data_IF_533494369448
#
_entry.id   IF_533494369448
#
_cell.length_a   1.000
_cell.length_b   1.000
_cell.length_c   1.000
_cell.angle_alpha   90.00
_cell.angle_beta   90.00
_cell.angle_gamma   90.00
#
_symmetry.space_group_name_H-M   'P 1'
#
loop_
_entity.id
_entity.type
_entity.pdbx_description
1 polymer ?
#
# COMPACT_ATOMS: atom_id res chain seq x y z
N UNK A 1 -47.53 11.54 -42.86
CA UNK A 1 -47.08 12.60 -43.27
C UNK A 1 -45.59 12.28 -41.61
N UNK A 2 -45.72 11.17 -41.17
CA UNK A 2 -45.35 11.39 -39.86
C UNK A 2 -44.03 10.34 -39.70
N UNK A 3 -42.98 10.38 -40.59
CA UNK A 3 -41.62 9.81 -40.26
C UNK A 3 -40.70 10.68 -40.65
N UNK A 4 -40.73 11.89 -40.26
CA UNK A 4 -39.78 12.71 -40.08
C UNK A 4 -39.26 13.66 -38.42
N UNK A 5 -39.93 13.32 -37.39
CA UNK A 5 -39.63 13.94 -36.33
C UNK A 5 -38.60 13.04 -35.06
N UNK A 6 -38.05 11.96 -36.06
CA UNK A 6 -37.62 10.88 -35.03
C UNK A 6 -36.09 11.51 -35.32
N UNK A 7 -35.59 11.69 -36.76
CA UNK A 7 -34.23 12.12 -36.80
C UNK A 7 -33.76 13.33 -36.34
N UNK A 8 -34.15 14.29 -35.44
CA UNK A 8 -33.44 15.60 -34.87
C UNK A 8 -32.97 15.24 -33.44
N UNK A 9 -33.02 13.96 -32.51
CA UNK A 9 -33.01 14.26 -31.17
C UNK A 9 -31.28 14.33 -31.12
N UNK A 10 -30.99 15.54 -30.02
CA UNK A 10 -29.35 15.74 -29.62
C UNK A 10 -28.97 14.46 -28.84
N UNK A 11 -28.17 13.81 -29.20
CA UNK A 11 -27.28 12.42 -28.52
C UNK A 11 -27.03 13.20 -26.83
N UNK A 12 -27.67 12.14 -25.84
CA UNK A 12 -27.15 12.90 -24.58
C UNK A 12 -26.22 12.64 -24.32
N UNK A 13 -25.34 13.90 -24.16
CA UNK A 13 -23.84 14.42 -23.35
C UNK A 13 -23.28 13.68 -22.44
N UNK A 14 -24.25 13.25 -21.98
CA UNK A 14 -24.48 12.54 -20.52
C UNK A 14 -24.37 10.86 -20.39
N UNK A 15 -24.69 10.55 -21.77
CA UNK A 15 -24.29 9.19 -22.47
C UNK A 15 -23.43 9.15 -22.65
N UNK A 16 -22.76 10.32 -23.79
CA UNK A 16 -21.65 10.49 -23.86
C UNK A 16 -20.32 10.16 -22.78
N UNK A 17 -20.55 10.80 -22.01
CA UNK A 17 -19.37 10.95 -20.67
C UNK A 17 -19.22 10.09 -20.21
N UNK A 18 -20.77 9.30 -19.87
CA UNK A 18 -20.79 7.62 -19.37
C UNK A 18 -19.87 6.20 -19.62
N UNK A 19 -20.13 6.56 -21.09
CA UNK A 19 -19.05 5.42 -22.16
C UNK A 19 -18.25 5.83 -21.88
N UNK A 20 -17.61 7.36 -21.96
CA UNK A 20 -15.89 7.33 -21.85
C UNK A 20 -15.72 7.00 -20.50
N UNK A 21 -15.94 7.29 -19.40
CA UNK A 21 -15.90 7.79 -18.42
C UNK A 21 -15.66 5.23 -18.29
N UNK A 22 -16.69 4.72 -18.11
CA UNK A 22 -16.41 3.21 -18.33
C UNK A 22 -15.35 2.61 -19.51
N UNK A 23 -15.06 3.46 -20.22
CA UNK A 23 -14.09 3.08 -20.97
C UNK A 23 -13.03 2.82 -20.36
N UNK A 24 -12.20 4.43 -19.72
CA UNK A 24 -11.31 4.63 -18.95
C UNK A 24 -10.94 3.67 -17.72
N UNK A 25 -12.22 3.49 -17.15
CA UNK A 25 -12.26 2.32 -15.73
C UNK A 25 -11.75 1.18 -16.36
N UNK A 26 -12.27 0.40 -17.71
CA UNK A 26 -11.78 -0.40 -17.87
C UNK A 26 -10.63 -0.94 -18.09
N UNK A 27 -9.97 0.19 -19.17
CA UNK A 27 -8.74 0.34 -19.43
C UNK A 27 -7.68 1.04 -17.87
N UNK A 28 -8.29 1.64 -17.14
CA UNK A 28 -7.64 1.13 -15.87
C UNK A 28 -7.35 0.08 -15.06
N UNK A 29 -8.60 -0.26 -15.20
CA UNK A 29 -8.78 -1.60 -14.50
C UNK A 29 -7.41 -3.19 -14.14
N UNK A 30 -6.27 -2.63 -15.27
CA UNK A 30 -5.39 -3.76 -15.60
C UNK A 30 -4.10 -3.31 -14.17
N UNK A 31 -4.36 -2.03 -13.81
CA UNK A 31 -3.17 -1.42 -12.41
C UNK A 31 -4.14 -2.04 -11.21
N UNK A 32 -3.79 -2.58 -10.29
CA UNK A 32 -4.39 -3.24 -9.38
C UNK A 32 -3.98 -2.02 -8.75
N UNK A 33 -3.13 -0.92 -8.19
CA UNK A 33 -2.72 -0.06 -7.30
C UNK A 33 -4.06 1.32 -7.58
N UNK A 34 -4.88 0.82 -8.70
CA UNK A 34 -5.53 2.29 -8.57
C UNK A 34 -7.24 1.93 -8.15
N UNK A 35 -7.20 1.23 -7.69
CA UNK A 35 -8.42 -0.01 -7.14
C UNK A 35 -8.83 1.07 -6.69
N UNK A 36 -8.45 2.23 -5.57
CA UNK A 36 -9.11 2.75 -5.21
C UNK A 36 -9.83 4.44 -5.08
N UNK A 37 -9.59 5.15 -6.62
CA UNK A 37 -9.67 6.06 -7.31
C UNK A 37 -10.60 5.12 -7.63
N UNK A 38 -10.37 3.88 -8.55
CA UNK A 38 -11.77 3.20 -9.45
C UNK A 38 -12.52 3.07 -8.78
N UNK A 39 -12.29 2.55 -7.64
CA UNK A 39 -14.00 2.88 -6.67
C UNK A 39 -14.69 3.88 -6.41
N UNK A 40 -14.70 5.19 -6.32
CA UNK A 40 -14.83 6.44 -6.47
C UNK A 40 -15.51 6.38 -8.01
N UNK A 41 -14.98 6.31 -9.02
CA UNK A 41 -14.94 6.34 -10.23
C UNK A 41 -16.38 5.32 -10.74
N UNK A 42 -16.28 4.41 -10.07
CA UNK A 42 -17.18 3.48 -10.06
C UNK A 42 -18.48 3.75 -9.53
N UNK A 43 -18.60 3.97 -8.05
CA UNK A 43 -19.60 4.66 -7.68
C UNK A 43 -20.84 6.04 -8.68
N UNK A 44 -19.78 6.92 -8.80
CA UNK A 44 -20.13 7.89 -10.12
C UNK A 44 -20.21 7.60 -11.22
N UNK A 45 -19.80 6.43 -11.52
CA UNK A 45 -20.12 6.22 -12.97
C UNK A 45 -21.46 5.51 -12.85
N UNK A 46 -21.83 4.90 -11.46
CA UNK A 46 -23.23 3.77 -11.25
C UNK A 46 -24.52 5.01 -10.90
N UNK A 47 -23.84 6.12 -10.33
CA UNK A 47 -24.88 7.39 -10.20
C UNK A 47 -25.10 7.71 -11.68
N UNK A 48 -24.48 8.11 -12.46
CA UNK A 48 -24.28 8.68 -13.92
C UNK A 48 -25.39 7.58 -14.72
N UNK A 49 -24.88 6.03 -14.43
CA UNK A 49 -25.61 5.28 -15.26
C UNK A 49 -27.41 5.04 -14.89
N UNK A 50 -27.24 5.06 -13.31
CA UNK A 50 -28.59 5.25 -13.19
C UNK A 50 -29.41 6.53 -13.71
N UNK A 51 -28.74 7.68 -13.55
CA UNK A 51 -29.71 9.10 -13.80
C UNK A 51 -29.84 8.90 -15.21
N UNK A 52 -28.96 8.87 -16.31
CA UNK A 52 -29.39 8.21 -17.46
C UNK A 52 -30.32 7.33 -18.27
N UNK A 53 -30.26 6.15 -17.30
CA UNK A 53 -31.52 4.89 -17.45
C UNK A 53 -32.94 5.67 -17.25
N UNK A 54 -33.10 6.56 -16.17
CA UNK A 54 -34.45 7.32 -15.93
C UNK A 54 -34.69 8.46 -16.59
N UNK A 55 -33.78 9.31 -17.70
CA UNK A 55 -34.04 10.14 -18.57
C UNK A 55 -34.35 9.46 -20.03
N UNK A 56 -33.68 8.07 -19.79
CA UNK A 56 -34.18 7.50 -21.62
C UNK A 56 -35.70 6.85 -20.98
N UNK A 57 -35.70 6.22 -20.00
CA UNK A 57 -37.18 5.42 -19.68
C UNK A 57 -38.06 6.71 -19.36
N UNK A 58 -37.69 8.05 -19.24
CA UNK A 58 -39.12 8.77 -19.40
C UNK A 58 -39.67 9.22 -20.68
N UNK A 59 -38.53 9.05 -22.01
CA UNK A 59 -39.10 9.03 -23.02
C UNK A 59 -38.24 10.47 -23.73
N UNK A 60 -37.54 11.28 -22.48
CA UNK A 60 -37.05 12.64 -23.13
C UNK A 60 -35.56 12.65 -23.87
N UNK A 61 -34.68 11.80 -24.10
CA UNK A 61 -34.15 11.56 -25.10
C UNK A 61 -33.85 10.00 -25.81
N UNK A 62 -33.35 10.07 -26.84
CA UNK A 62 -33.25 9.06 -27.69
C UNK A 62 -31.62 8.28 -26.81
N UNK A 63 -31.24 6.85 -27.19
CA UNK A 63 -30.08 6.02 -26.29
C UNK A 63 -30.12 4.51 -25.47
N UNK A 64 -31.60 4.18 -25.53
CA UNK A 64 -32.04 3.21 -25.01
C UNK A 64 -30.89 1.74 -24.99
N UNK A 65 -30.59 1.84 -25.91
CA UNK A 65 -29.75 0.59 -26.52
C UNK A 65 -28.36 0.79 -25.55
N UNK A 66 -27.60 2.07 -25.72
CA UNK A 66 -26.30 2.52 -25.05
C UNK A 66 -26.58 2.50 -23.29
N UNK A 67 -27.58 3.18 -22.92
CA UNK A 67 -28.18 3.13 -21.52
C UNK A 67 -28.11 1.58 -20.70
N UNK A 68 -28.48 0.82 -21.27
CA UNK A 68 -29.16 -0.45 -21.30
C UNK A 68 -27.17 -1.66 -21.42
N UNK A 69 -26.54 -1.09 -22.56
CA UNK A 69 -24.85 -1.50 -22.88
C UNK A 69 -23.98 -1.21 -20.96
N UNK A 70 -24.07 0.35 -20.54
CA UNK A 70 -23.71 0.87 -20.10
C UNK A 70 -24.22 -0.04 -18.89
N UNK A 71 -24.99 -0.27 -18.08
CA UNK A 71 -25.55 -0.96 -17.17
C UNK A 71 -25.15 -2.21 -16.96
N UNK A 72 -25.53 -2.82 -18.12
CA UNK A 72 -24.62 -4.64 -18.42
C UNK A 72 -23.41 -4.74 -18.19
N UNK A 73 -22.24 -3.74 -18.84
CA UNK A 73 -20.94 -3.38 -18.26
C UNK A 73 -20.27 -3.45 -16.90
N UNK A 74 -21.47 -2.31 -16.68
CA UNK A 74 -21.14 -1.88 -14.95
C UNK A 74 -21.55 -3.37 -14.32
N UNK A 75 -22.59 -3.67 -14.33
CA UNK A 75 -22.60 -5.33 -13.38
C UNK A 75 -21.93 -6.36 -13.74
N UNK A 76 -21.53 -6.65 -14.78
CA UNK A 76 -20.18 -7.18 -15.21
C UNK A 76 -18.98 -7.09 -14.65
N UNK A 77 -18.43 -5.67 -14.72
CA UNK A 77 -16.97 -5.39 -14.20
C UNK A 77 -17.08 -5.53 -12.82
N UNK A 78 -18.67 -5.24 -11.64
CA UNK A 78 -18.95 -5.51 -10.27
C UNK A 78 -19.21 -6.91 -9.96
N UNK A 79 -19.65 -8.10 -10.71
CA UNK A 79 -19.37 -9.16 -10.42
C UNK A 79 -17.76 -9.45 -10.76
N UNK A 80 -17.00 -8.82 -11.77
CA UNK A 80 -15.30 -9.51 -12.02
C UNK A 80 -14.62 -9.24 -10.37
N UNK A 81 -15.49 -7.99 -9.77
CA UNK A 81 -14.48 -7.09 -8.92
C UNK A 81 -14.97 -8.18 -7.46
N UNK A 82 -16.09 -8.68 -7.38
CA UNK A 82 -16.48 -9.59 -5.93
C UNK A 82 -16.32 -10.94 -6.47
N UNK A 83 -15.72 -11.65 -7.81
CA UNK A 83 -15.29 -12.78 -7.93
C UNK A 83 -13.66 -13.07 -7.87
N UNK A 84 -12.94 -11.69 -8.47
CA UNK A 84 -11.76 -11.70 -7.69
C UNK A 84 -11.38 -12.28 -6.39
N UNK A 85 -11.94 -10.88 -5.62
CA UNK A 85 -11.64 -11.31 -4.17
C UNK A 85 -12.13 -12.49 -3.85
N UNK A 86 -13.25 -13.13 -4.14
CA UNK A 86 -13.59 -14.76 -3.84
C UNK A 86 -12.28 -15.49 -4.14
N UNK A 87 -11.89 -15.23 -5.29
CA UNK A 87 -10.57 -16.30 -5.76
C UNK A 87 -9.37 -16.69 -5.22
N UNK A 88 -9.17 -14.78 -4.17
CA UNK A 88 -8.55 -15.20 -3.27
C UNK A 88 -8.55 -15.85 -1.79
N UNK A 89 -9.88 -16.23 -1.56
CA UNK A 89 -9.75 -16.97 -0.48
C UNK A 89 -9.94 -18.51 -0.55
N UNK A 90 -10.14 -18.81 -2.21
CA UNK A 90 -9.88 -20.47 -2.86
C UNK A 90 -8.57 -20.94 -2.53
N UNK A 91 -7.83 -19.75 -3.11
CA UNK A 91 -5.94 -20.10 -3.50
C UNK A 91 -5.28 -20.44 -2.00
N UNK A 92 -5.85 -19.77 -1.04
CA UNK A 92 -5.29 -19.88 0.34
C UNK A 92 -5.58 -20.57 1.25
N UNK A 93 -6.66 -21.97 1.02
CA UNK A 93 -7.12 -22.78 1.32
C UNK A 93 -6.48 -24.30 0.64
N UNK A 94 -6.08 -23.75 -0.23
CA UNK A 94 -5.22 -25.09 -1.17
C UNK A 94 -3.90 -25.04 -1.01
N UNK A 95 -3.39 -23.89 -1.10
CA UNK A 95 -1.96 -23.48 -0.33
C UNK A 95 -1.84 -24.02 1.05
N UNK A 96 -2.78 -24.09 1.95
CA UNK A 96 -2.21 -24.33 3.44
C UNK A 96 -2.47 -26.34 3.61
N UNK A 97 -3.23 -26.86 2.66
CA UNK A 97 -3.49 -28.17 2.47
C UNK A 97 -1.73 -28.63 2.02
N UNK A 98 -1.30 -28.20 1.16
CA UNK A 98 0.11 -28.75 0.46
C UNK A 98 1.07 -28.13 1.44
N UNK A 99 0.85 -27.35 2.31
CA UNK A 99 1.98 -27.09 3.72
C UNK A 99 1.89 -27.80 4.52
N UNK A 100 0.72 -28.48 4.95
CA UNK A 100 0.68 -29.39 6.13
C UNK A 100 1.21 -30.64 5.99
N UNK A 101 1.48 -30.97 4.39
CA UNK A 101 1.91 -32.39 4.20
C UNK A 101 2.96 -32.46 3.53
N UNK A 102 3.92 -30.98 3.54
CA UNK A 102 5.60 -30.89 3.32
C UNK A 102 5.97 -30.36 4.83
N UNK A 103 5.38 -30.12 5.42
CA UNK A 103 5.92 -30.41 6.82
C UNK A 103 5.56 -31.57 8.02
N UNK A 104 4.81 -32.41 8.06
CA UNK A 104 4.63 -33.54 7.96
C UNK A 104 6.06 -34.36 7.42
N UNK A 105 6.49 -34.51 6.12
CA UNK A 105 7.50 -35.30 6.01
C UNK A 105 8.56 -34.78 6.17
N UNK A 106 9.11 -33.57 6.87
CA UNK A 106 10.06 -33.49 7.30
C UNK A 106 10.63 -33.77 8.81
N UNK A 107 9.86 -34.29 9.72
CA UNK A 107 9.88 -34.29 11.04
C UNK A 107 10.08 -35.82 11.87
N UNK A 108 10.93 -36.08 10.73
CA UNK A 108 11.11 -37.53 10.73
C UNK A 108 12.73 -38.26 10.66
N UNK A 109 13.98 -37.25 11.08
CA UNK A 109 15.09 -37.77 10.79
C UNK A 109 15.70 -36.80 11.93
N UNK A 110 15.82 -37.70 13.09
CA UNK A 110 16.96 -37.37 14.32
C UNK A 110 17.53 -36.27 14.73
N UNK A 111 16.44 -36.68 16.61
CA UNK A 111 17.45 -35.41 17.49
C UNK A 111 18.93 -36.16 17.96
N UNK A 112 19.67 -34.68 18.34
CA UNK A 112 20.00 -34.82 19.89
C UNK A 112 20.49 -33.25 20.21
N UNK A 113 20.57 -32.78 21.57
CA UNK A 113 20.70 -32.21 22.26
C UNK A 113 21.81 -30.65 22.05
N UNK A 114 21.13 -30.03 22.86
CA UNK A 114 21.75 -29.07 23.62
C UNK A 114 22.21 -27.17 23.07
N UNK A 115 20.97 -27.07 23.49
CA UNK A 115 20.71 -25.34 24.07
C UNK A 115 20.91 -24.09 23.12
N UNK A 116 19.26 -23.54 23.13
CA UNK A 116 19.22 -22.29 22.81
C UNK A 116 19.62 -21.18 21.88
N UNK A 117 19.00 -21.09 20.69
CA UNK A 117 18.89 -20.71 19.83
C UNK A 117 17.59 -19.89 19.65
N UNK A 118 16.67 -18.59 19.78
CA UNK A 118 15.40 -17.97 19.63
C UNK A 118 16.10 -17.52 18.27
N UNK A 119 14.81 -16.78 17.70
CA UNK A 119 15.07 -16.26 16.14
C UNK A 119 14.60 -16.98 15.24
N UNK A 120 13.81 -17.61 14.49
CA UNK A 120 13.62 -18.07 13.36
C UNK A 120 11.76 -17.91 13.31
N UNK A 121 11.51 -16.47 13.22
CA UNK A 121 9.62 -16.80 13.32
C UNK A 121 10.41 -14.66 12.69
N UNK A 122 9.67 -14.27 11.54
CA UNK A 122 8.78 -14.92 10.61
C UNK A 122 9.03 -14.26 9.13
N UNK A 123 8.46 -14.49 7.78
CA UNK A 123 8.51 -14.26 6.90
C UNK A 123 6.74 -13.28 6.97
N UNK A 124 6.81 -12.30 6.77
CA UNK A 124 5.52 -11.59 6.76
C UNK A 124 4.77 -10.58 6.12
N UNK A 125 3.71 -10.91 5.42
CA UNK A 125 3.49 -10.63 3.89
C UNK A 125 2.42 -9.61 4.14
N UNK A 126 2.68 -8.22 3.26
CA UNK A 126 1.83 -6.98 2.54
C UNK A 126 0.50 -7.33 3.34
N UNK A 127 -0.04 -6.45 4.39
CA UNK A 127 -1.65 -7.16 4.97
C UNK A 127 -1.37 -6.97 6.30
N UNK A 128 -0.31 -7.35 7.34
CA UNK A 128 -0.29 -7.03 9.11
C UNK A 128 -0.34 -5.51 9.52
N UNK A 129 -0.74 -5.73 10.82
CA UNK A 129 -0.73 -4.68 11.48
C UNK A 129 1.03 -4.26 11.77
N UNK A 130 1.33 -3.26 10.67
CA UNK A 130 3.00 -3.00 10.99
C UNK A 130 3.20 -2.33 11.66
N UNK A 131 2.03 -2.25 13.36
CA UNK A 131 2.55 -1.40 14.14
C UNK A 131 2.65 -1.93 15.47
N UNK A 132 4.29 -1.21 16.16
CA UNK A 132 4.50 -1.46 17.25
C UNK A 132 5.50 -2.84 17.12
N UNK A 133 6.65 -3.24 16.28
CA UNK A 133 7.30 -3.85 15.78
C UNK A 133 8.73 -3.90 16.48
N UNK A 134 9.36 -5.07 16.73
CA UNK A 134 10.43 -5.02 17.45
C UNK A 134 11.30 -4.97 16.60
N UNK A 135 12.29 -4.15 17.16
CA UNK A 135 13.86 -3.56 16.09
C UNK A 135 14.36 -5.34 15.30
N UNK A 136 14.70 -4.71 14.32
CA UNK A 136 15.03 -5.93 13.55
C UNK A 136 13.84 -6.65 12.37
N UNK A 137 12.89 -6.23 13.14
CA UNK A 137 11.84 -7.05 12.10
C UNK A 137 11.49 -6.12 10.56
N UNK A 138 11.73 -6.81 9.64
CA UNK A 138 11.34 -6.27 8.13
C UNK A 138 10.00 -6.47 7.95
N UNK A 139 9.92 -5.22 7.26
CA UNK A 139 8.45 -4.70 6.67
C UNK A 139 8.63 -5.01 5.38
N UNK A 140 7.85 -5.61 4.28
CA UNK A 140 7.87 -5.14 2.95
C UNK A 140 6.55 -4.36 2.66
N UNK A 141 6.50 -3.59 1.28
CA UNK A 141 5.75 -2.89 0.66
C UNK A 141 4.96 -3.63 -0.65
N UNK A 142 4.15 -3.27 -0.55
CA UNK A 142 3.62 -3.79 -2.28
C UNK A 142 4.29 -3.63 -3.64
N UNK A 143 5.12 -2.69 -3.14
CA UNK A 143 6.21 -2.61 -4.53
C UNK A 143 7.79 -3.79 -4.08
N UNK A 144 7.72 -3.90 -3.21
CA UNK A 144 8.74 -4.82 -3.08
C UNK A 144 10.19 -4.19 -2.31
N UNK A 145 10.13 -3.30 -1.63
CA UNK A 145 10.60 -2.56 -0.82
C UNK A 145 10.51 -2.59 0.78
N UNK A 146 11.49 -3.53 0.99
CA UNK A 146 11.71 -4.42 2.23
C UNK A 146 12.72 -2.64 3.32
N UNK A 147 12.15 -2.40 4.81
CA UNK A 147 12.44 -1.44 5.50
C UNK A 147 12.54 -2.29 6.88
N UNK A 148 13.57 -2.23 7.42
CA UNK A 148 13.67 -2.33 8.94
C UNK A 148 14.68 -1.51 9.74
N UNK A 149 14.59 -1.24 11.00
CA UNK A 149 14.87 -0.89 11.76
C UNK A 149 16.34 -1.56 12.55
N UNK A 150 17.21 -1.55 11.90
CA UNK A 150 18.18 -2.68 12.90
C UNK A 150 18.51 -2.70 13.72
N UNK A 151 18.76 -1.08 14.40
CA UNK A 151 18.98 -1.17 15.78
C UNK A 151 18.81 0.58 16.06
N UNK A 152 18.98 1.01 17.10
CA UNK A 152 18.62 2.10 17.87
C UNK A 152 19.76 2.78 19.45
N UNK A 153 20.11 3.41 19.62
CA UNK A 153 20.37 4.62 20.84
C UNK A 153 19.73 5.66 20.95
N UNK A 154 19.28 5.93 22.17
CA UNK A 154 19.04 7.07 22.63
C UNK A 154 19.69 7.48 23.78
N UNK A 155 19.37 9.12 24.22
CA UNK A 155 20.36 9.70 24.96
C UNK A 155 21.52 9.98 24.37
N UNK A 156 21.74 10.35 23.40
CA UNK A 156 23.08 10.38 22.28
C UNK A 156 23.45 11.40 22.56
N UNK A 157 24.42 11.85 23.20
CA UNK A 157 25.25 13.44 23.35
C UNK A 157 25.70 13.79 22.50
N UNK A 158 25.38 14.83 21.39
CA UNK A 158 25.96 15.46 20.30
C UNK A 158 26.84 17.15 20.42
N UNK A 159 27.78 16.99 20.05
CA UNK A 159 28.81 18.13 20.01
C UNK A 159 27.43 19.02 19.15
N UNK A 160 27.00 20.45 19.81
CA UNK A 160 26.26 21.42 18.96
C UNK A 160 24.97 20.98 19.03
N UNK A 161 24.12 20.06 19.35
CA UNK A 161 23.18 19.66 19.84
C UNK A 161 22.64 19.78 21.25
N UNK A 162 21.68 20.97 21.46
CA UNK A 162 20.99 21.14 23.08
C UNK A 162 20.20 20.40 23.83
N UNK A 163 19.79 19.11 23.29
CA UNK A 163 19.07 18.34 23.67
C UNK A 163 19.97 16.50 23.17
N UNK A 164 19.75 15.80 24.32
CA UNK A 164 19.90 14.30 23.97
C UNK A 164 19.56 13.52 22.35
N UNK A 165 19.67 12.97 21.81
CA UNK A 165 19.16 12.56 20.25
C UNK A 165 19.19 10.78 20.60
N UNK A 166 17.91 11.02 19.77
CA UNK A 166 17.78 9.33 19.52
C UNK A 166 18.03 8.99 18.28
N UNK A 167 19.21 7.92 17.85
CA UNK A 167 19.62 7.66 16.57
C UNK A 167 19.29 6.26 15.94
N UNK A 168 18.28 6.23 14.59
CA UNK A 168 17.78 5.07 14.79
C UNK A 168 18.81 4.33 13.41
N UNK A 169 19.51 3.28 13.06
CA UNK A 169 19.89 2.90 12.41
C UNK A 169 19.23 1.60 11.30
N UNK A 170 18.88 2.26 10.15
CA UNK A 170 17.81 2.16 9.21
C UNK A 170 18.54 1.25 7.86
N UNK A 171 17.65 0.17 7.51
CA UNK A 171 18.24 -0.31 6.02
C UNK A 171 17.07 -0.70 5.02
N UNK A 172 17.07 0.07 3.95
CA UNK A 172 16.16 0.02 2.72
C UNK A 172 17.23 -1.28 1.71
N UNK A 173 16.03 -2.49 1.32
CA UNK A 173 16.14 -3.44 0.34
C UNK A 173 15.35 -3.28 -0.92
N UNK A 174 15.76 -3.18 -1.87
CA UNK A 174 14.52 -3.24 -3.15
C UNK A 174 14.57 -4.78 -3.54
N UNK A 175 13.42 -5.73 -3.28
CA UNK A 175 13.46 -6.76 -3.85
C UNK A 175 12.27 -6.41 -5.11
N UNK A 176 12.09 -5.35 -5.58
CA UNK A 176 10.97 -5.13 -6.54
C UNK A 176 11.75 -5.12 -7.94
N UNK A 177 10.76 -4.83 -9.21
CA UNK A 177 11.89 -4.85 -10.19
C UNK A 177 11.21 -3.38 -11.05
N UNK A 178 11.41 -2.28 -10.32
CA UNK A 178 11.66 -1.25 -10.23
C UNK A 178 12.38 -0.12 -9.31
N UNK A 179 13.16 1.05 -10.03
CA UNK A 179 13.66 1.57 -8.61
C UNK A 179 12.82 2.25 -7.65
N UNK A 180 13.07 2.11 -6.25
CA UNK A 180 12.28 2.72 -5.20
C UNK A 180 13.18 3.68 -4.43
N UNK A 181 12.58 4.59 -4.05
CA UNK A 181 13.04 5.78 -3.11
C UNK A 181 13.39 5.60 -1.79
N UNK A 182 14.10 5.90 -1.25
CA UNK A 182 14.78 6.09 0.48
C UNK A 182 14.77 7.56 0.87
N UNK A 183 14.17 7.72 1.68
CA UNK A 183 14.64 9.72 1.96
C UNK A 183 15.48 9.32 3.77
N UNK A 184 15.73 10.21 4.42
CA UNK A 184 15.68 10.32 5.88
C UNK A 184 14.47 11.27 6.47
N UNK A 185 13.41 11.24 5.37
CA UNK A 185 11.96 12.73 6.05
C UNK A 185 11.01 11.31 5.76
N UNK A 186 11.32 10.31 5.43
CA UNK A 186 10.56 8.46 5.44
C UNK A 186 9.74 8.47 6.98
N UNK A 187 10.66 9.38 7.69
CA UNK A 187 10.80 8.76 9.23
C UNK A 187 10.51 9.59 10.56
N UNK A 188 9.83 9.78 11.07
CA UNK A 188 9.67 10.33 12.56
C UNK A 188 9.76 9.52 13.60
N UNK A 189 9.92 10.43 14.75
CA UNK A 189 10.46 9.29 16.05
C UNK A 189 9.08 10.24 16.70
N UNK A 190 8.61 8.90 17.39
CA UNK A 190 7.45 9.40 18.80
C UNK A 190 8.14 9.42 20.13
N UNK A 191 7.91 10.81 20.84
CA UNK A 191 8.25 10.41 22.73
C UNK A 191 7.86 9.74 23.29
N UNK A 192 7.82 9.70 24.40
CA UNK A 192 6.96 8.91 25.30
C UNK A 192 5.36 9.96 25.66
N UNK A 193 5.24 11.30 25.40
CA UNK A 193 4.08 12.20 25.34
C UNK A 193 3.07 11.78 23.83
N UNK A 194 3.64 11.21 23.28
CA UNK A 194 2.85 11.15 21.56
C UNK A 194 3.53 12.13 20.76
N UNK A 195 4.44 13.40 21.22
CA UNK A 195 5.08 13.66 20.28
C UNK A 195 5.73 13.76 18.97
N UNK A 196 5.62 13.59 18.10
CA UNK A 196 6.33 12.87 16.90
C UNK A 196 6.99 14.61 15.82
N UNK A 197 8.64 13.83 16.40
CA UNK A 197 9.74 14.79 16.00
C UNK A 197 9.91 14.71 14.70
N UNK A 198 10.32 15.41 13.41
CA UNK A 198 11.16 15.73 12.61
C UNK A 198 12.78 15.09 12.62
N UNK A 199 13.00 14.71 11.94
CA UNK A 199 14.53 13.99 11.46
C UNK A 199 15.30 15.60 11.98
N UNK A 200 16.34 15.53 12.98
CA UNK A 200 17.50 16.66 13.55
C UNK A 200 18.54 16.73 12.22
N UNK A 201 19.27 17.76 12.06
CA UNK A 201 20.26 18.09 11.53
C UNK A 201 21.44 17.94 12.52
N UNK A 202 22.72 17.21 12.35
CA UNK A 202 23.45 16.97 13.40
C UNK A 202 25.07 17.43 12.09
N UNK A 203 25.84 17.84 12.57
CA UNK A 203 26.74 18.27 11.87
C UNK A 203 28.18 17.67 12.00
N UNK A 204 28.09 16.59 12.65
CA UNK A 204 29.13 15.50 13.51
C UNK A 204 28.40 14.04 12.85
N UNK A 205 27.26 13.88 12.69
CA UNK A 205 26.61 12.62 12.26
C UNK A 205 27.21 11.59 11.60
N UNK A 206 27.24 10.50 11.89
CA UNK A 206 27.82 9.27 11.49
C UNK A 206 27.10 8.34 10.75
N UNK A 207 27.79 8.02 9.66
CA UNK A 207 26.90 7.06 8.27
C UNK A 207 25.35 7.77 8.29
N UNK A 208 25.34 9.13 7.93
CA UNK A 208 23.65 9.84 8.05
C UNK A 208 23.08 9.16 6.96
N UNK A 209 21.92 8.64 6.73
CA UNK A 209 21.11 7.99 5.76
C UNK A 209 20.78 9.25 4.48
N UNK A 210 21.18 9.00 3.79
CA UNK A 210 21.25 9.83 2.21
C UNK A 210 20.02 9.53 1.55
N UNK A 211 19.16 10.75 0.69
CA UNK A 211 18.09 10.52 0.23
C UNK A 211 18.54 10.07 -1.26
N UNK A 212 17.60 8.76 -2.12
CA UNK A 212 18.21 8.55 -3.26
C UNK A 212 16.88 7.68 -3.96
N UNK A 213 17.42 7.02 -4.80
CA UNK A 213 16.73 5.92 -5.76
C UNK A 213 17.93 4.44 -5.50
N UNK A 214 17.62 3.65 -5.01
CA UNK A 214 17.61 1.82 -5.43
C UNK A 214 17.10 1.31 -6.62
N UNK A 215 18.25 0.89 -7.41
CA UNK A 215 17.28 0.35 -8.58
C UNK A 215 17.41 -1.52 -7.84
N UNK A 216 16.67 -2.17 -8.82
CA UNK A 216 15.74 -3.44 -8.09
C UNK A 216 17.61 -4.66 -7.78
N UNK A 217 17.26 -5.02 -6.74
CA UNK A 217 18.40 -5.80 -5.94
C UNK A 217 19.01 -5.00 -5.10
N UNK A 218 19.11 -3.61 -5.10
CA UNK A 218 20.09 -2.20 -4.15
C UNK A 218 19.49 -2.96 -2.61
N UNK A 219 20.47 -1.99 -2.17
CA UNK A 219 20.36 -2.23 -0.68
C UNK A 219 20.98 -0.80 -0.12
N UNK A 220 20.59 -0.06 0.97
CA UNK A 220 21.45 0.96 1.37
C UNK A 220 20.95 1.35 2.58
N UNK A 221 22.20 1.02 3.75
CA UNK A 221 22.12 1.60 5.51
C UNK A 221 22.48 2.41 5.81
N UNK A 222 21.81 3.85 6.58
CA UNK A 222 22.18 4.68 7.36
C UNK A 222 21.32 5.09 8.26
N UNK A 223 22.26 6.00 8.83
CA UNK A 223 21.21 6.87 10.18
C UNK A 223 20.60 7.99 10.35
N UNK A 224 19.17 7.96 10.91
CA UNK A 224 18.66 8.78 11.42
C UNK A 224 18.70 9.35 12.65
N UNK A 225 18.91 10.71 12.65
CA UNK A 225 18.93 11.18 13.92
C UNK A 225 17.73 12.33 14.23
N UNK A 226 17.18 12.08 15.73
CA UNK A 226 15.76 12.76 16.15
C UNK A 226 16.50 13.26 17.59
N UNK A 227 15.64 14.50 17.75
CA UNK A 227 16.18 15.30 19.15
C UNK A 227 14.83 14.49 19.92
N UNK A 228 15.67 14.48 21.32
CA UNK A 228 14.42 13.63 22.50
C UNK A 228 14.94 12.43 22.24
N UNK A 229 14.44 11.89 23.58
CA UNK A 229 13.92 10.49 23.81
C UNK A 229 13.02 9.17 23.05
N UNK A 230 13.49 9.07 22.11
CA UNK A 230 12.13 8.20 21.35
C UNK A 230 12.14 7.07 21.79
N UNK A 231 10.56 6.41 21.50
CA UNK A 231 10.41 5.46 22.39
C UNK A 231 9.38 4.22 20.87
N UNK A 232 8.90 5.22 19.63
CA UNK A 232 9.04 4.44 18.70
C UNK A 232 9.76 5.27 17.50
N UNK A 233 10.08 4.43 16.27
CA UNK A 233 10.58 5.02 15.11
C UNK A 233 9.27 4.35 14.22
N UNK A 234 8.65 5.32 13.15
CA UNK A 234 7.39 5.82 12.52
C UNK A 234 8.28 5.49 10.68
N UNK A 235 7.57 4.67 9.96
CA UNK A 235 8.09 4.94 8.94
C UNK A 235 6.62 4.89 7.75
N UNK A 236 7.17 6.13 7.06
CA UNK A 236 6.32 7.18 6.19
C UNK A 236 6.77 6.57 4.51
N UNK A 237 6.07 5.83 4.08
CA UNK A 237 6.04 5.39 2.15
C UNK A 237 5.19 6.70 1.88
N UNK A 238 5.14 7.69 2.08
CA UNK A 238 4.61 8.83 2.26
C UNK A 238 4.74 9.88 3.42
N UNK A 239 5.08 10.90 3.19
CA UNK A 239 5.59 12.21 4.35
C UNK A 239 3.99 12.46 4.12
N UNK A 240 2.96 12.57 3.29
CA UNK A 240 1.50 13.03 3.44
C UNK A 240 0.53 12.44 3.51
N UNK A 241 1.16 10.91 4.60
CA UNK A 241 0.01 9.86 4.89
C UNK A 241 -0.33 10.54 6.27
N UNK A 242 -1.90 10.16 6.64
CA UNK A 242 -2.41 10.72 7.56
C UNK A 242 -1.99 10.07 9.24
N UNK A 243 -1.34 8.59 8.66
CA UNK A 243 -0.31 7.85 9.95
C UNK A 243 1.01 6.78 9.02
N UNK A 244 1.59 6.34 10.21
CA UNK A 244 2.87 5.51 10.06
C UNK A 244 2.17 4.34 8.99
N UNK A 245 2.97 4.01 8.26
CA UNK A 245 2.50 2.63 7.13
C UNK A 245 3.46 1.56 8.16
N UNK A 246 4.85 2.07 9.21
CA UNK A 246 4.85 1.11 9.68
C UNK A 246 5.70 1.77 11.13
N UNK A 247 5.23 1.10 12.42
CA UNK A 247 6.18 1.54 13.48
C UNK A 247 6.70 0.40 14.38
N UNK A 248 8.64 0.76 14.74
CA UNK A 248 8.87 -0.17 15.65
C UNK A 248 9.05 0.37 17.65
N UNK A 249 9.20 -0.46 18.57
CA UNK A 249 9.13 0.14 19.82
C UNK A 249 10.37 0.37 19.66
N UNK A 250 11.23 1.18 20.67
CA UNK A 250 12.53 1.52 20.60
C UNK A 250 13.13 1.28 22.63
N UNK A 251 12.77 0.31 23.03
CA UNK A 251 12.41 -0.12 24.04
C UNK A 251 14.07 -1.25 24.67
#
# INVERSE_FOLDING_TARGET
MENQSQSNLPTSAMAVTALVLGIVAIVSSWMPIINNFSFLLAILGTIFAIAGLVGTVRGKRKGKGLAVAGLVLGVVSFAVVLVTQSAYSAAIDEVSQSYRTSIASSSSSAGADGSAQGASDAARGAGEDYQNLAVGTVVEDSNGLSVSVDSFQTGVEMKYSDSPLTVIAVTYVNNGSKDASFNPYDWKCQDANGVQGDRAFVMEGENELSSGSLAPGGTVSGNVYFEGEGVLALYYTNMFNDGADASWVLE
#
